data_IF_945234801416
#
_entry.id   IF_945234801416
#
_cell.length_a   1.000
_cell.length_b   1.000
_cell.length_c   1.000
_cell.angle_alpha   90.00
_cell.angle_beta   90.00
_cell.angle_gamma   90.00
#
_symmetry.space_group_name_H-M   'P 1'
#
loop_
_entity.id
_entity.type
_entity.pdbx_description
1 polymer ?
#
# COMPACT_ATOMS: atom_id res chain seq x y z
N UNK A 1 -9.14 12.64 8.44
CA UNK A 1 -9.78 11.90 9.27
C UNK A 1 -9.05 10.97 9.13
N UNK A 2 -8.87 9.89 10.80
CA UNK A 2 -7.66 9.24 11.27
C UNK A 2 -8.16 7.86 10.67
N UNK A 3 -9.30 7.63 9.54
CA UNK A 3 -9.97 6.31 9.28
C UNK A 3 -10.07 6.18 7.77
N UNK A 4 -9.41 5.14 6.92
CA UNK A 4 -10.41 4.86 5.50
C UNK A 4 -12.00 5.05 5.65
N UNK A 5 -12.26 5.19 4.66
CA UNK A 5 -13.48 5.31 4.09
C UNK A 5 -13.78 4.03 3.99
N UNK A 6 -15.20 3.97 3.68
CA UNK A 6 -16.09 2.92 3.10
C UNK A 6 -15.46 2.55 1.75
N UNK A 7 -15.06 2.87 0.81
CA UNK A 7 -14.26 2.80 -0.39
C UNK A 7 -12.82 2.11 -0.42
N UNK A 8 -12.08 3.06 0.46
CA UNK A 8 -11.04 2.56 1.08
C UNK A 8 -10.89 0.91 1.12
N UNK A 9 -11.95 0.76 2.62
CA UNK A 9 -11.74 -0.36 3.10
C UNK A 9 -12.68 -1.57 2.24
N UNK A 10 -12.89 -0.93 1.46
CA UNK A 10 -13.28 -2.20 0.55
C UNK A 10 -12.24 -2.52 -0.68
N UNK A 11 -11.35 -1.67 -1.05
CA UNK A 11 -10.65 -1.73 -1.99
C UNK A 11 -9.52 -2.92 -1.23
N UNK A 12 -9.07 -2.42 0.21
CA UNK A 12 -8.30 -3.62 0.74
C UNK A 12 -8.90 -5.00 0.93
N UNK A 13 -10.06 -5.31 1.12
CA UNK A 13 -10.90 -6.11 1.89
C UNK A 13 -10.93 -7.13 0.81
N UNK A 14 -10.63 -6.51 -0.83
CA UNK A 14 -10.73 -7.50 -2.27
C UNK A 14 -9.53 -7.95 -2.45
N UNK A 15 -8.23 -6.83 -2.00
CA UNK A 15 -6.90 -7.26 -2.37
C UNK A 15 -6.91 -6.13 -3.59
N UNK A 16 -7.18 -5.16 -3.74
CA UNK A 16 -6.67 -3.76 -4.45
C UNK A 16 -6.05 -3.37 -3.46
N UNK A 17 -4.59 -2.47 -3.68
CA UNK A 17 -3.87 -1.63 -2.92
C UNK A 17 -4.41 -0.16 -2.85
N UNK A 18 -3.44 0.49 -1.87
CA UNK A 18 -3.59 1.96 -2.03
C UNK A 18 -2.32 2.45 -1.77
N UNK A 19 -2.44 3.52 -2.19
CA UNK A 19 -1.18 4.30 -2.92
C UNK A 19 -1.61 5.86 -1.89
N UNK A 20 -0.27 6.54 -1.01
CA UNK A 20 -0.52 7.97 -0.98
C UNK A 20 1.06 8.36 -1.15
N UNK A 21 0.78 9.70 -1.52
CA UNK A 21 2.42 10.35 -1.58
C UNK A 21 2.55 11.23 -0.08
N UNK A 22 3.83 11.23 -0.11
CA UNK A 22 4.23 11.73 1.21
C UNK A 22 5.44 12.46 1.09
N UNK A 23 5.51 13.64 1.96
CA UNK A 23 6.73 14.67 1.77
C UNK A 23 8.37 13.60 1.69
N UNK A 24 8.82 13.79 0.95
CA UNK A 24 9.94 13.37 0.59
C UNK A 24 11.51 13.79 1.43
N UNK A 25 12.36 13.34 1.67
CA UNK A 25 13.61 13.29 2.52
C UNK A 25 14.51 14.11 1.46
N UNK A 26 14.18 14.62 0.04
CA UNK A 26 14.86 15.61 -1.43
C UNK A 26 13.99 16.46 -1.85
N UNK A 27 13.93 17.29 -2.67
CA UNK A 27 13.63 17.51 -4.11
C UNK A 27 13.78 16.74 -5.03
N UNK A 28 14.66 15.91 -4.69
CA UNK A 28 15.06 14.76 -6.32
C UNK A 28 14.43 13.93 -6.28
N UNK A 29 13.73 13.45 -5.09
CA UNK A 29 13.06 12.19 -4.45
C UNK A 29 11.42 12.15 -5.00
N UNK A 30 10.37 11.18 -4.90
CA UNK A 30 9.37 11.35 -4.47
C UNK A 30 8.82 10.15 -3.22
N UNK A 31 8.50 10.31 -2.06
CA UNK A 31 8.26 8.58 -1.13
C UNK A 31 6.71 9.10 -1.72
N UNK A 32 6.62 7.49 -1.16
CA UNK A 32 5.12 6.74 -1.07
C UNK A 32 4.88 5.79 0.11
N UNK A 33 3.81 5.25 0.38
CA UNK A 33 3.04 4.52 1.18
C UNK A 33 2.30 4.10 0.55
N UNK A 34 2.37 2.26 0.70
CA UNK A 34 1.58 1.49 -0.54
C UNK A 34 1.30 0.36 0.74
N UNK A 35 -0.31 0.40 0.45
CA UNK A 35 -0.87 -0.80 1.44
C UNK A 35 -1.71 -2.06 0.26
N UNK A 36 -1.89 -3.02 1.30
CA UNK A 36 -2.43 -4.17 0.35
C UNK A 36 -3.03 -5.30 1.28
N UNK A 37 -3.29 -6.18 0.85
CA UNK A 37 -3.78 -7.31 1.89
C UNK A 37 -3.96 -8.57 0.60
N UNK A 38 -3.55 -9.57 1.96
CA UNK A 38 -3.09 -10.93 1.31
C UNK A 38 -4.15 -12.08 1.94
N UNK A 39 -4.49 -13.39 1.63
CA UNK A 39 -5.07 -14.68 2.48
C UNK A 39 -3.47 -15.38 2.77
N UNK A 40 -3.64 -15.55 4.02
CA UNK A 40 -2.18 -16.52 4.47
C UNK A 40 -3.08 -17.83 4.67
N UNK A 41 -1.99 -19.00 3.50
CA UNK A 41 -2.78 -20.26 3.53
C UNK A 41 -1.30 -20.66 4.00
N UNK A 42 -1.88 -22.16 4.02
CA UNK A 42 -0.84 -23.76 4.40
C UNK A 42 -0.11 -23.64 3.24
N UNK A 43 -0.35 -23.16 2.00
CA UNK A 43 0.46 -23.02 0.74
C UNK A 43 1.70 -21.69 0.77
N UNK A 44 1.21 -20.79 1.27
CA UNK A 44 1.55 -19.58 1.33
C UNK A 44 0.59 -18.32 1.02
N UNK A 45 1.50 -16.86 1.36
CA UNK A 45 -0.13 -15.73 0.88
C UNK A 45 -0.29 -15.94 -0.38
N UNK A 46 -1.76 -15.93 -0.75
CA UNK A 46 -2.68 -15.49 -1.83
C UNK A 46 -3.45 -13.90 -1.95
N UNK A 47 -4.04 -14.06 -3.46
CA UNK A 47 -4.88 -12.84 -3.80
C UNK A 47 -5.83 -13.35 -2.67
N UNK A 48 -6.32 -11.98 -1.98
CA UNK A 48 -8.00 -11.64 -1.21
C UNK A 48 -9.12 -12.16 -1.89
N UNK A 49 -10.17 -12.75 -1.47
CA UNK A 49 -11.47 -13.29 -2.10
C UNK A 49 -11.53 -11.96 -2.08
N UNK A 50 -12.74 -11.68 -3.46
CA UNK A 50 -13.08 -10.26 -4.01
C UNK A 50 -14.51 -10.47 -3.63
N UNK A 51 -15.40 -11.38 -2.19
CA UNK A 51 -16.33 -11.34 -1.79
C UNK A 51 -16.33 -10.49 -0.32
N UNK A 52 -16.97 -9.49 -0.43
CA UNK A 52 -16.72 -8.51 0.61
C UNK A 52 -17.76 -9.26 1.87
N UNK A 53 -18.81 -9.97 1.84
CA UNK A 53 -20.04 -10.57 2.80
C UNK A 53 -19.59 -11.37 3.61
N UNK A 54 -18.46 -11.75 3.54
CA UNK A 54 -17.81 -13.08 4.45
C UNK A 54 -16.86 -12.59 4.85
N UNK A 55 -16.64 -13.56 6.28
CA UNK A 55 -15.43 -13.43 6.85
C UNK A 55 -14.14 -13.88 6.53
N UNK A 56 -13.03 -12.99 6.38
CA UNK A 56 -12.12 -13.52 6.28
C UNK A 56 -10.70 -13.48 6.97
N UNK A 57 -10.65 -14.32 8.53
CA UNK A 57 -10.09 -15.15 9.10
C UNK A 57 -8.68 -15.16 8.90
N UNK A 58 -8.25 -15.34 7.35
CA UNK A 58 -7.32 -15.94 6.93
C UNK A 58 -6.69 -14.74 6.35
N UNK A 59 -7.14 -13.33 6.01
CA UNK A 59 -7.11 -11.58 5.57
C UNK A 59 -5.53 -11.15 6.57
N UNK A 60 -4.55 -10.92 5.91
CA UNK A 60 -3.50 -10.03 6.07
C UNK A 60 -3.07 -8.88 5.75
N UNK A 61 -2.69 -7.44 6.07
CA UNK A 61 -2.05 -6.67 5.37
C UNK A 61 -0.91 -6.26 5.58
N UNK A 62 -0.50 -5.54 4.78
CA UNK A 62 1.06 -5.10 4.62
C UNK A 62 1.10 -3.66 4.25
N UNK A 63 2.49 -3.19 4.33
CA UNK A 63 2.41 -1.56 3.92
C UNK A 63 4.13 -1.88 3.81
N UNK A 64 4.29 -0.80 2.44
CA UNK A 64 5.53 -0.49 1.91
C UNK A 64 5.54 1.09 2.35
N UNK A 65 5.83 1.10 2.42
CA UNK A 65 7.10 2.95 2.45
C UNK A 65 8.27 3.24 1.61
N UNK A 66 8.48 3.71 1.05
CA UNK A 66 9.93 4.05 0.33
C UNK A 66 10.08 5.73 -0.73
N UNK A 67 10.84 5.75 -0.80
CA UNK A 67 11.38 7.00 -1.55
C UNK A 67 12.11 6.65 -2.90
N UNK A 68 12.16 7.00 -4.15
CA UNK A 68 12.34 6.75 -5.46
C UNK A 68 12.83 7.91 -6.29
N UNK A 69 13.85 8.33 -7.24
CA UNK A 69 14.26 9.10 -8.22
C UNK A 69 13.18 9.53 -9.07
N UNK A 70 12.73 10.99 -8.89
CA UNK A 70 11.78 11.32 -10.07
C UNK A 70 11.75 11.02 -11.06
N UNK A 71 13.01 10.78 -11.90
CA UNK A 71 13.56 10.44 -12.87
C UNK A 71 13.35 8.37 -13.21
N UNK A 72 12.65 7.88 -12.13
CA UNK A 72 12.24 6.33 -12.71
C UNK A 72 11.00 6.38 -12.78
N UNK A 73 9.94 7.59 -12.65
CA UNK A 73 8.53 7.66 -13.14
C UNK A 73 8.93 7.91 -13.85
N UNK A 74 8.92 9.04 -14.50
CA UNK A 74 8.85 9.92 -15.65
C UNK A 74 8.54 9.05 -16.66
N UNK A 75 8.84 7.77 -17.03
CA UNK A 75 8.34 6.98 -18.58
C UNK A 75 7.44 5.94 -17.96
N UNK A 76 6.47 6.54 -18.73
CA UNK A 76 5.19 5.70 -18.61
C UNK A 76 5.17 4.22 -18.24
N UNK A 77 5.82 3.69 -18.33
CA UNK A 77 6.10 2.10 -18.73
C UNK A 77 7.18 1.73 -17.85
N UNK A 78 7.59 1.68 -17.02
CA UNK A 78 8.61 1.37 -15.84
C UNK A 78 7.61 0.57 -14.97
N UNK A 79 8.01 -0.66 -14.59
CA UNK A 79 7.53 -1.61 -13.23
C UNK A 79 8.83 -0.83 -12.42
N UNK A 80 8.37 -0.53 -11.31
CA UNK A 80 9.25 -0.22 -10.52
C UNK A 80 9.69 -1.39 -9.39
N UNK A 81 11.57 -1.73 -9.75
CA UNK A 81 12.00 -2.65 -9.11
C UNK A 81 12.48 -2.10 -7.87
N UNK A 82 12.56 -3.71 -7.13
CA UNK A 82 13.25 -3.19 -5.66
C UNK A 82 14.39 -2.46 -5.19
N UNK A 83 15.48 -2.78 -6.47
CA UNK A 83 16.53 -2.20 -6.21
C UNK A 83 16.49 -0.48 -6.40
N UNK A 84 15.24 -0.31 -7.26
CA UNK A 84 15.62 1.33 -7.21
C UNK A 84 15.11 2.19 -5.73
N UNK A 85 14.23 1.35 -5.34
CA UNK A 85 13.74 1.80 -3.62
C UNK A 85 14.47 2.39 -3.02
N UNK A 86 14.50 3.48 -2.17
CA UNK A 86 14.80 4.14 -1.32
C UNK A 86 14.44 3.95 -0.02
N UNK A 87 15.56 4.18 1.31
CA UNK A 87 14.86 4.55 2.54
C UNK A 87 13.28 3.61 2.55
N UNK A 88 13.55 2.00 2.20
CA UNK A 88 12.11 1.37 2.01
C UNK A 88 11.82 0.94 3.65
N UNK A 89 10.91 0.43 4.00
CA UNK A 89 9.99 0.25 4.86
C UNK A 89 8.86 -0.43 4.91
N UNK A 90 8.99 -2.14 4.76
CA UNK A 90 8.15 -3.16 4.59
C UNK A 90 7.72 -3.90 5.61
N UNK A 91 6.57 -4.01 6.03
CA UNK A 91 5.65 -4.50 6.89
C UNK A 91 4.24 -5.20 6.69
N UNK A 92 4.67 -6.74 7.36
CA UNK A 92 3.30 -7.82 6.29
C UNK A 92 3.03 -8.15 7.52
N UNK A 93 1.83 -8.95 7.56
CA UNK A 93 1.47 -10.02 8.74
C UNK A 93 0.42 -8.98 9.76
N UNK A 94 -0.12 -7.58 9.53
CA UNK A 94 -1.18 -7.00 10.03
C UNK A 94 -2.47 -7.31 9.82
N UNK A 95 -2.74 -7.47 11.44
CA UNK A 95 -4.13 -8.42 11.09
C UNK A 95 -5.44 -8.01 11.27
N UNK A 96 -5.55 -6.36 10.85
CA UNK A 96 -6.94 -5.96 10.95
C UNK A 96 -6.65 -4.57 10.27
N UNK A 97 -7.74 -3.83 9.65
CA UNK A 97 -7.59 -2.39 9.09
C UNK A 97 -7.43 -1.75 10.18
N UNK A 98 -7.58 -1.43 11.50
CA UNK A 98 -7.71 -0.97 12.50
C UNK A 98 -5.80 -0.81 12.81
N UNK A 99 -5.66 -2.10 13.06
CA UNK A 99 -3.89 -2.18 12.96
C UNK A 99 -2.94 -1.60 11.94
N UNK A 100 -3.49 -1.30 10.82
CA UNK A 100 -2.85 -0.80 9.64
C UNK A 100 -2.89 0.93 9.76
N UNK A 101 -4.21 1.20 10.05
CA UNK A 101 -4.32 2.27 10.74
C UNK A 101 -3.56 2.80 11.57
N UNK A 102 -3.55 2.09 12.57
CA UNK A 102 -2.14 2.51 13.77
C UNK A 102 -1.19 2.74 12.83
N UNK A 103 -0.87 1.84 12.32
CA UNK A 103 0.60 1.82 11.66
C UNK A 103 0.82 3.26 10.83
N UNK A 104 0.14 3.46 10.48
CA UNK A 104 -0.16 4.10 9.10
C UNK A 104 -0.01 5.91 9.89
N UNK A 105 -0.69 5.64 10.68
CA UNK A 105 -0.53 7.40 11.61
C UNK A 105 1.09 7.77 12.28
N UNK A 106 1.93 7.12 11.56
CA UNK A 106 2.91 7.49 12.70
C UNK A 106 3.48 8.14 11.44
N UNK A 107 3.39 8.35 9.79
CA UNK A 107 3.59 8.28 8.61
C UNK A 107 2.46 9.16 7.87
N UNK A 108 1.31 8.98 7.95
CA UNK A 108 0.43 9.97 7.35
C UNK A 108 -0.64 10.51 8.38
N UNK A 109 -1.27 12.03 8.34
CA UNK A 109 -2.41 12.33 9.55
C UNK A 109 -3.82 11.91 9.04
N UNK A 110 -3.76 12.37 7.88
CA UNK A 110 -4.98 11.76 6.69
C UNK A 110 -4.73 11.05 5.65
N UNK A 111 -6.20 10.29 6.05
CA UNK A 111 -6.06 9.10 4.97
C UNK A 111 -6.83 9.66 3.30
N UNK A 112 -7.68 10.57 3.58
CA UNK A 112 -8.47 10.92 2.09
C UNK A 112 -7.62 11.04 0.97
N UNK A 113 -6.42 11.01 0.95
CA UNK A 113 -5.83 11.03 -0.36
C UNK A 113 -5.33 9.96 -0.74
N UNK A 114 -5.67 8.76 -0.13
CA UNK A 114 -5.26 7.79 -0.67
C UNK A 114 -5.94 7.13 -1.83
N UNK A 115 -5.55 6.56 -2.57
CA UNK A 115 -6.03 5.77 -3.86
C UNK A 115 -4.93 4.63 -4.61
N UNK A 116 -5.72 3.91 -5.64
CA UNK A 116 -4.93 3.36 -6.52
C UNK A 116 -4.18 3.40 -7.03
N UNK A 117 -2.60 2.85 -7.02
CA UNK A 117 -1.39 3.20 -7.01
C UNK A 117 -1.44 3.38 -8.33
N UNK A 118 -1.97 2.96 -9.45
CA UNK A 118 -1.49 4.05 -11.09
C UNK A 118 -2.35 5.20 -11.37
N UNK A 119 -3.29 5.49 -10.06
CA UNK A 119 -3.62 6.94 -10.56
C UNK A 119 -2.16 8.02 -9.54
N UNK A 120 -1.19 7.46 -9.48
CA UNK A 120 -0.01 7.97 -8.87
C UNK A 120 1.16 7.56 -9.72
N UNK A 121 1.07 6.91 -10.80
CA UNK A 121 2.20 6.33 -11.65
C UNK A 121 3.05 5.61 -11.05
N UNK A 122 2.62 4.87 -9.93
CA UNK A 122 3.31 3.75 -9.16
C UNK A 122 2.80 2.41 -9.28
N UNK A 123 3.46 1.40 -9.65
CA UNK A 123 2.85 0.47 -9.31
C UNK A 123 4.09 -0.86 -9.01
N UNK A 124 4.06 -1.14 -8.13
CA UNK A 124 4.63 -2.38 -7.73
C UNK A 124 4.57 -3.79 -8.59
N UNK A 125 6.00 -4.59 -9.02
CA UNK A 125 5.31 -6.02 -8.94
C UNK A 125 5.78 -6.88 -7.90
N UNK A 126 5.22 -7.65 -7.99
CA UNK A 126 5.10 -8.81 -6.81
C UNK A 126 5.37 -10.26 -7.21
#
# INVERSE_FOLDING_TARGET
MHSFDIFQNNNLLTGNDLAIEIPSSSEKLRAFIIVGSYAQTPLGPKKPSRVLNIEHPEQRFWMLKYEIDKSAISSHDVSIEEYQLKDFIYINDILSIKELEEKLQEYVQDFSSFCVPWKMNVALYN
#
